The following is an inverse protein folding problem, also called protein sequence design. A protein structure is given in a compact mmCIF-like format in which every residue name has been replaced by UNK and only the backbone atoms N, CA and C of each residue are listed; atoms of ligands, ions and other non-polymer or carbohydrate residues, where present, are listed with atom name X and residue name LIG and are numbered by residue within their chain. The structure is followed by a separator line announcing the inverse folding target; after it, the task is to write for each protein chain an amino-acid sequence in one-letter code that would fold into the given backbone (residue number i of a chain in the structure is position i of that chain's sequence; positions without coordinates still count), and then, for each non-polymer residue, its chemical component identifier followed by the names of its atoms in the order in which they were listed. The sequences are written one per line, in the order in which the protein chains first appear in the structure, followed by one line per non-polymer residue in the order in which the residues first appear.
data_IF_094825037554
#
_entry.id   IF_094825037554
#
_cell.length_a   1.000
_cell.length_b   1.000
_cell.length_c   1.000
_cell.angle_alpha   90.00
_cell.angle_beta   90.00
_cell.angle_gamma   90.00
#
_symmetry.space_group_name_H-M   'P 1'
#
loop_
_entity.id
_entity.type
_entity.pdbx_description
1 polymer ?
#
# COMPACT_ATOMS: atom_id res chain seq x y z
N UNK A 1 3.95 6.31 16.24
CA UNK A 1 2.83 5.67 15.55
C UNK A 1 3.05 4.17 15.58
N UNK A 2 2.08 3.61 16.32
CA UNK A 2 1.65 2.04 16.34
C UNK A 2 1.52 1.40 15.13
N UNK A 3 1.30 2.06 13.94
CA UNK A 3 1.14 1.25 12.49
C UNK A 3 2.12 1.39 11.93
N UNK A 4 3.86 2.23 12.38
CA UNK A 4 4.64 2.37 11.06
C UNK A 4 5.53 1.33 10.33
N UNK A 5 5.23 0.07 10.83
CA UNK A 5 6.03 -1.01 10.32
C UNK A 5 4.71 -1.74 9.65
N UNK A 6 3.66 -1.43 9.52
CA UNK A 6 2.72 -2.25 9.10
C UNK A 6 1.85 -2.18 7.87
N UNK A 7 1.54 -3.42 7.13
CA UNK A 7 0.40 -2.99 6.24
C UNK A 7 -0.69 -3.31 6.82
N UNK A 8 -1.84 -2.32 6.29
CA UNK A 8 -2.98 -2.53 6.77
C UNK A 8 -4.31 -3.08 5.80
N UNK A 9 -4.74 -3.76 5.96
CA UNK A 9 -5.61 -4.32 5.19
C UNK A 9 -7.09 -3.66 5.75
N UNK A 10 -7.88 -3.57 4.89
CA UNK A 10 -9.71 -3.23 5.14
C UNK A 10 -10.46 -4.25 4.32
N UNK A 11 -11.13 -5.33 5.08
CA UNK A 11 -11.41 -5.94 4.37
C UNK A 11 -13.07 -5.86 4.03
N UNK A 12 -13.84 -5.60 2.86
CA UNK A 12 -15.09 -4.96 2.99
C UNK A 12 -16.47 -5.70 3.22
N UNK A 13 -16.06 -7.06 2.68
CA UNK A 13 -17.00 -8.09 2.97
C UNK A 13 -17.23 -8.33 4.55
N UNK A 14 -15.90 -8.42 5.44
CA UNK A 14 -16.05 -8.85 6.24
C UNK A 14 -15.96 -7.81 7.73
N UNK A 15 -16.09 -6.84 6.78
CA UNK A 15 -16.03 -5.03 7.54
C UNK A 15 -15.01 -5.38 8.79
N UNK A 16 -14.01 -5.58 8.90
CA UNK A 16 -12.91 -5.98 9.35
C UNK A 16 -11.49 -4.92 9.07
N UNK A 17 -10.73 -5.32 10.04
CA UNK A 17 -9.46 -4.60 9.90
C UNK A 17 -8.45 -5.54 10.16
N UNK A 18 -7.50 -5.98 9.71
CA UNK A 18 -6.26 -6.83 9.66
C UNK A 18 -5.18 -5.76 9.71
N UNK A 19 -3.59 -6.35 10.35
CA UNK A 19 -2.48 -5.61 10.14
C UNK A 19 -1.41 -7.11 9.57
N UNK A 20 -0.28 -6.47 9.44
CA UNK A 20 0.80 -7.57 9.01
C UNK A 20 2.22 -6.30 9.43
N UNK A 21 3.21 -7.11 10.11
CA UNK A 21 4.22 -6.67 10.36
C UNK A 21 4.68 -6.50 8.77
N UNK A 22 5.48 -5.58 8.34
CA UNK A 22 6.05 -4.99 7.08
C UNK A 22 7.43 -4.55 7.53
N UNK A 23 8.67 -4.77 6.45
CA UNK A 23 9.89 -4.21 6.25
C UNK A 23 9.84 -3.32 5.44
N UNK A 24 9.64 -2.09 5.66
CA UNK A 24 10.15 -0.81 4.59
C UNK A 24 11.06 -1.21 4.34
N UNK A 25 12.32 -1.51 4.20
CA UNK A 25 13.37 -2.24 3.24
C UNK A 25 12.81 -2.69 1.90
N UNK A 26 11.75 -3.31 1.84
CA UNK A 26 11.31 -4.22 0.79
C UNK A 26 10.27 -3.41 0.03
N UNK A 27 10.10 -3.65 -1.07
CA UNK A 27 9.47 -2.97 -1.97
C UNK A 27 8.15 -3.50 -2.21
N UNK A 28 6.71 -3.07 -2.02
CA UNK A 28 5.56 -3.36 -2.45
C UNK A 28 5.54 -3.44 -4.28
N UNK A 29 5.04 -4.64 -4.85
CA UNK A 29 4.23 -4.92 -6.30
C UNK A 29 2.97 -4.77 -6.36
N UNK A 30 2.70 -4.11 -6.81
CA UNK A 30 0.67 -3.54 -6.48
C UNK A 30 0.61 -3.87 -8.36
N UNK A 31 0.05 -5.25 -8.33
CA UNK A 31 -0.58 -5.50 -9.63
C UNK A 31 -2.31 -5.97 -9.40
N UNK A 32 -3.49 -5.07 -10.24
CA UNK A 32 -4.59 -4.74 -10.24
C UNK A 32 -5.27 -5.73 -11.40
N UNK A 33 -6.32 -6.75 -10.55
CA UNK A 33 -6.41 -7.18 -11.56
C UNK A 33 -8.30 -6.74 -11.78
N UNK A 34 -8.05 -5.88 -12.75
CA UNK A 34 -9.29 -5.21 -13.33
C UNK A 34 -10.14 -5.93 -14.13
N UNK A 35 -11.14 -6.42 -14.17
CA UNK A 35 -12.24 -6.77 -14.93
C UNK A 35 -13.70 -5.84 -15.88
N UNK A 36 -13.73 -4.93 -14.96
CA UNK A 36 -14.91 -4.30 -15.03
C UNK A 36 -15.39 -2.83 -14.13
N UNK A 37 -14.51 -2.65 -12.97
CA UNK A 37 -15.04 -1.09 -12.43
C UNK A 37 -13.62 -0.25 -11.78
N UNK A 38 -13.73 0.66 -12.09
CA UNK A 38 -13.35 2.17 -12.09
C UNK A 38 -12.01 2.32 -10.71
N UNK A 39 -11.02 2.79 -11.16
CA UNK A 39 -9.88 3.20 -10.44
C UNK A 39 -9.87 4.75 -9.77
N UNK A 40 -9.60 5.17 -8.87
CA UNK A 40 -8.92 6.17 -8.49
C UNK A 40 -7.76 5.86 -7.26
N UNK A 41 -6.89 6.55 -6.94
CA UNK A 41 -5.10 6.58 -6.45
C UNK A 41 -5.25 7.65 -5.53
N UNK A 42 -5.30 7.56 -4.14
CA UNK A 42 -4.45 9.29 -3.92
C UNK A 42 -4.42 9.63 -2.39
N UNK A 43 -2.94 9.62 -1.96
CA UNK A 43 -2.17 9.50 -0.91
C UNK A 43 -1.56 10.97 -0.64
N UNK A 44 -0.99 11.98 -1.47
CA UNK A 44 -0.44 12.73 -2.41
C UNK A 44 0.51 11.25 -3.39
N UNK A 45 0.62 10.86 -4.36
CA UNK A 45 0.93 10.66 -5.33
C UNK A 45 2.74 10.46 -5.46
N UNK A 46 3.16 9.25 -4.63
CA UNK A 46 4.39 9.29 -4.67
C UNK A 46 5.64 9.96 -4.51
N UNK A 47 5.99 10.70 -3.51
CA UNK A 47 6.72 11.76 -3.08
C UNK A 47 8.51 10.81 -3.26
N UNK A 48 9.10 11.42 -3.89
CA UNK A 48 10.32 10.94 -4.05
C UNK A 48 10.88 9.73 -4.87
N UNK A 49 11.13 10.05 -6.12
CA UNK A 49 12.06 9.73 -7.18
C UNK A 49 13.13 10.37 -6.33
N UNK A 50 13.87 10.09 -4.95
CA UNK A 50 15.36 9.97 -5.18
C UNK A 50 15.64 8.61 -4.66
N UNK A 51 16.37 7.99 -5.60
CA UNK A 51 17.88 7.37 -5.29
C UNK A 51 18.41 8.27 -6.24
N UNK A 52 18.86 9.37 -5.55
CA UNK A 52 20.72 9.14 -6.50
C UNK A 52 21.15 8.20 -5.93
N UNK A 53 21.60 7.51 -7.03
CA UNK A 53 22.75 6.20 -6.81
C UNK A 53 24.42 6.89 -7.99
N UNK A 54 24.45 7.97 -7.73
CA UNK A 54 26.02 8.31 -8.22
C UNK A 54 25.76 8.49 -9.54
#
# INVERSE_FOLDING_TARGET
LVLKDKIVVYDLAGQRIGWANYDCSLSVNVSLNNTDKTEFVNAGQLDNNNSDRL
#
